data_IF_564956150906
#
_entry.id   IF_564956150906
#
_cell.length_a   1.000
_cell.length_b   1.000
_cell.length_c   1.000
_cell.angle_alpha   90.00
_cell.angle_beta   90.00
_cell.angle_gamma   90.00
#
_symmetry.space_group_name_H-M   'P 1'
#
loop_
_entity.id
_entity.type
_entity.pdbx_description
1 polymer ?
#
# COMPACT_ATOMS: atom_id res chain seq x y z
N UNK A 1 3.04 15.27 -0.74
CA UNK A 1 2.37 14.00 -0.28
C UNK A 1 3.57 13.64 0.92
N UNK A 2 2.97 12.94 2.29
CA UNK A 2 3.66 12.96 3.04
C UNK A 2 4.06 11.45 3.14
N UNK A 3 5.13 11.08 2.55
CA UNK A 3 5.72 9.71 2.87
C UNK A 3 6.57 9.37 4.27
N UNK A 4 5.74 9.27 5.25
CA UNK A 4 6.42 9.61 6.56
C UNK A 4 6.63 8.19 6.66
N UNK A 5 6.69 6.90 6.43
CA UNK A 5 7.21 5.85 6.60
C UNK A 5 8.54 5.83 6.01
N UNK A 6 8.88 6.53 5.18
CA UNK A 6 10.66 6.40 5.15
C UNK A 6 10.88 6.52 6.08
N UNK A 7 10.82 7.09 7.01
CA UNK A 7 11.28 7.55 8.56
C UNK A 7 11.40 7.15 9.17
N UNK A 8 10.72 5.71 9.37
CA UNK A 8 10.94 4.45 10.31
C UNK A 8 12.21 3.99 10.52
N UNK A 9 12.78 3.94 11.73
CA UNK A 9 14.82 3.62 11.72
C UNK A 9 14.67 3.15 11.23
N UNK A 10 14.07 1.47 11.27
CA UNK A 10 13.94 0.09 10.23
C UNK A 10 14.37 -0.03 8.75
N UNK A 11 13.21 1.05 7.97
CA UNK A 11 13.63 1.49 7.00
C UNK A 11 14.58 1.88 6.76
N UNK A 12 15.28 3.16 7.35
CA UNK A 12 16.62 3.97 7.14
C UNK A 12 17.95 2.76 7.44
N UNK A 13 17.55 1.97 8.20
CA UNK A 13 18.47 0.85 8.11
C UNK A 13 18.77 -0.02 6.81
N UNK A 14 17.57 -0.61 6.70
CA UNK A 14 17.44 -1.61 5.63
C UNK A 14 17.76 -0.76 4.06
N UNK A 15 17.75 0.33 4.47
CA UNK A 15 18.18 1.53 3.02
C UNK A 15 19.57 1.20 3.07
N UNK A 16 19.76 1.63 4.29
CA UNK A 16 21.61 1.53 4.65
C UNK A 16 22.35 0.46 4.08
N UNK A 17 21.68 -1.03 4.64
CA UNK A 17 22.01 -2.07 4.18
C UNK A 17 21.98 -2.69 2.44
N UNK A 18 20.83 -2.00 1.80
CA UNK A 18 21.02 -2.26 0.51
C UNK A 18 22.45 -1.31 -0.25
N UNK A 19 22.40 -0.27 0.43
CA UNK A 19 23.54 0.85 -0.10
C UNK A 19 25.17 -0.20 0.48
N UNK A 20 24.99 -0.29 1.12
CA UNK A 20 26.40 -1.17 1.24
C UNK A 20 26.56 -2.31 0.79
N UNK A 21 25.71 -3.01 0.01
CA UNK A 21 25.36 -4.04 -0.90
C UNK A 21 25.48 -5.52 0.06
N UNK A 22 25.06 -5.69 1.56
CA UNK A 22 24.22 -6.59 2.67
C UNK A 22 23.57 -7.57 1.61
N UNK A 23 22.19 -7.04 0.55
CA UNK A 23 21.50 -8.16 0.20
C UNK A 23 22.38 -8.34 -1.02
N UNK A 24 23.28 -7.83 -1.59
CA UNK A 24 23.39 -7.81 -2.98
C UNK A 24 22.76 -7.47 -4.19
N UNK A 25 22.58 -8.46 -5.19
CA UNK A 25 21.78 -8.05 -6.26
C UNK A 25 20.54 -8.18 -5.90
N UNK A 26 19.51 -6.87 -6.18
CA UNK A 26 18.19 -6.96 -5.66
C UNK A 26 17.38 -7.96 -6.72
N UNK A 27 16.62 -8.86 -6.62
CA UNK A 27 16.08 -9.72 -6.93
C UNK A 27 14.73 -9.46 -7.19
N UNK A 28 14.10 -9.66 -6.03
CA UNK A 28 12.42 -9.82 -5.35
C UNK A 28 11.77 -8.55 -4.74
N UNK A 29 11.23 -8.01 -4.90
CA UNK A 29 10.79 -6.69 -4.00
C UNK A 29 9.19 -7.33 -3.65
N UNK A 30 8.16 -8.03 -2.57
CA UNK A 30 7.07 -8.34 -2.46
C UNK A 30 6.45 -7.24 -1.25
N UNK A 31 5.12 -7.64 -1.28
CA UNK A 31 4.30 -7.20 0.15
C UNK A 31 2.97 -6.98 0.09
N UNK A 32 2.66 -5.98 0.57
CA UNK A 32 1.06 -5.17 0.89
C UNK A 32 0.96 -4.27 1.63
N UNK A 33 0.17 -3.72 1.45
CA UNK A 33 -0.61 -2.37 2.63
C UNK A 33 -1.71 -2.68 2.13
N UNK A 34 -2.75 -2.75 3.58
CA UNK A 34 -4.12 -3.30 3.87
C UNK A 34 -4.81 -2.30 4.71
N UNK A 35 -5.86 -2.23 4.52
CA UNK A 35 -7.27 -0.97 5.34
C UNK A 35 -8.27 -1.68 5.32
N UNK A 36 -8.97 -1.51 6.70
CA UNK A 36 -10.13 -2.16 6.54
C UNK A 36 -10.99 -0.62 6.97
N UNK A 37 -10.81 0.54 7.04
CA UNK A 37 -11.66 1.63 6.87
C UNK A 37 -12.56 2.38 5.64
N UNK A 38 -12.67 1.47 4.69
CA UNK A 38 -13.74 1.56 3.99
C UNK A 38 -14.54 -0.22 3.09
N UNK A 39 -14.41 -0.81 4.14
CA UNK A 39 -15.24 -2.32 4.56
C UNK A 39 -16.65 -2.25 4.08
N UNK A 40 -17.35 -1.43 4.66
CA UNK A 40 -18.44 -1.55 4.83
C UNK A 40 -19.13 -0.45 3.72
N UNK A 41 -20.45 -0.89 2.92
CA UNK A 41 -21.13 0.39 2.07
C UNK A 41 -21.64 1.18 2.97
N UNK A 42 -21.44 1.79 4.22
CA UNK A 42 -21.98 3.15 4.77
C UNK A 42 -20.37 3.67 5.28
N UNK A 43 -19.70 3.27 5.22
CA UNK A 43 -18.50 3.45 4.69
C UNK A 43 -18.27 4.24 3.51
N UNK A 44 -18.05 6.37 4.29
CA UNK A 44 -17.80 7.38 2.99
C UNK A 44 -16.67 8.22 2.97
N UNK A 45 -16.16 8.44 2.22
CA UNK A 45 -15.07 9.10 2.17
C UNK A 45 -14.94 10.27 0.83
N UNK A 46 -14.25 11.40 1.19
CA UNK A 46 -14.11 12.35 -0.36
C UNK A 46 -13.61 11.34 -1.08
N UNK A 47 -12.54 10.37 -1.05
CA UNK A 47 -11.43 10.03 -1.79
C UNK A 47 -12.21 9.05 -2.89
N UNK A 48 -13.91 8.46 -2.62
CA UNK A 48 -14.62 7.52 -3.10
C UNK A 48 -14.41 8.13 -4.70
N UNK A 49 -15.11 9.70 -4.68
CA UNK A 49 -15.80 10.56 -5.28
C UNK A 49 -14.27 10.97 -6.29
N UNK A 50 -14.59 10.29 -7.48
CA UNK A 50 -13.48 10.45 -8.77
C UNK A 50 -12.89 12.03 -8.82
N UNK A 51 -13.81 13.16 -8.90
CA UNK A 51 -13.87 14.50 -9.06
C UNK A 51 -12.37 15.18 -8.02
N UNK A 52 -12.84 14.42 -6.89
CA UNK A 52 -11.97 15.15 -5.61
C UNK A 52 -11.06 14.32 -5.48
N UNK A 53 -11.00 12.63 -5.44
CA UNK A 53 -9.38 11.85 -5.49
C UNK A 53 -9.08 11.27 -6.79
N UNK A 54 -9.63 11.40 -7.42
CA UNK A 54 -8.60 10.78 -8.66
C UNK A 54 -9.42 9.17 -9.32
N UNK A 55 -9.10 8.96 -10.28
CA UNK A 55 -9.84 7.50 -10.92
C UNK A 55 -8.79 6.54 -10.15
N UNK A 56 -7.53 6.64 -8.77
CA UNK A 56 -7.29 5.21 -8.56
C UNK A 56 -7.51 6.00 -7.30
N UNK A 57 -7.94 5.16 -6.37
CA UNK A 57 -8.45 4.86 -4.92
C UNK A 57 -7.42 4.28 -3.69
N UNK A 58 -7.36 3.31 -4.04
CA UNK A 58 -6.52 2.39 -3.27
C UNK A 58 -5.41 2.52 -3.77
N UNK A 59 -5.04 2.26 -4.97
CA UNK A 59 -3.88 2.68 -5.41
C UNK A 59 -3.11 3.96 -5.09
N UNK A 60 -3.97 4.78 -5.23
CA UNK A 60 -3.24 6.02 -5.34
C UNK A 60 -3.23 6.93 -3.88
N UNK A 61 -4.19 6.20 -3.04
CA UNK A 61 -4.22 6.83 -1.56
C UNK A 61 -3.24 5.88 -0.82
N UNK A 62 -3.05 4.66 -0.53
CA UNK A 62 -1.78 3.96 -0.29
C UNK A 62 -1.13 2.92 -1.04
N UNK A 63 -1.27 2.83 -2.45
CA UNK A 63 -0.38 1.42 -3.17
C UNK A 63 0.77 2.51 -3.43
N UNK A 64 1.01 4.02 -3.67
CA UNK A 64 1.82 4.49 -4.01
C UNK A 64 2.79 4.96 -2.69
N UNK A 65 2.27 5.01 -1.14
CA UNK A 65 3.15 4.81 -0.03
C UNK A 65 4.00 3.64 -0.17
N UNK A 66 3.88 2.45 -0.48
CA UNK A 66 4.02 0.91 -0.86
C UNK A 66 5.83 1.03 -1.40
N UNK A 67 4.83 1.67 -3.11
CA UNK A 67 6.27 1.57 -4.17
C UNK A 67 6.99 3.02 -3.87
N UNK A 68 6.81 4.06 -3.10
CA UNK A 68 7.85 5.03 -2.79
C UNK A 68 8.61 4.53 -1.53
N UNK A 69 8.25 3.80 -0.66
CA UNK A 69 9.01 2.75 0.48
C UNK A 69 9.93 2.05 0.20
N UNK A 70 9.22 1.16 -0.79
CA UNK A 70 10.50 -0.12 -1.75
C UNK A 70 11.25 0.40 -2.72
N UNK A 71 10.59 1.97 -3.42
CA UNK A 71 11.88 2.36 -4.05
C UNK A 71 12.46 3.55 -3.62
N UNK A 72 12.80 3.87 -2.63
CA UNK A 72 13.24 4.21 -1.33
C UNK A 72 14.48 3.35 -1.17
N UNK A 73 14.04 2.27 -0.64
CA UNK A 73 14.90 1.33 0.23
C UNK A 73 15.98 1.11 -0.89
N UNK A 74 15.26 0.28 -2.13
CA UNK A 74 16.11 -0.23 -2.83
C UNK A 74 17.25 0.78 -3.61
N UNK A 75 16.74 1.89 -3.94
CA UNK A 75 16.90 3.07 -5.01
C UNK A 75 16.53 2.60 -6.29
N UNK A 76 15.78 1.48 -6.68
CA UNK A 76 15.51 0.79 -8.12
C UNK A 76 13.78 1.59 -8.39
N UNK A 77 14.19 2.03 -9.60
CA UNK A 77 12.78 2.37 -10.43
C UNK A 77 11.44 1.47 -11.01
N UNK A 78 10.51 1.99 -10.80
CA UNK A 78 9.83 0.66 -11.68
C UNK A 78 9.97 0.79 -13.02
N UNK A 79 9.52 0.16 -14.40
CA UNK A 79 9.70 0.27 -15.25
C UNK A 79 8.57 0.31 -16.53
N UNK A 80 8.11 -1.14 -15.49
CA UNK A 80 6.70 -1.34 -16.03
C UNK A 80 5.55 -2.06 -14.89
N UNK A 81 4.27 -2.23 -14.65
CA UNK A 81 3.07 -2.93 -13.98
C UNK A 81 2.37 -3.38 -14.50
N UNK A 82 1.57 -4.77 -14.49
CA UNK A 82 0.59 -5.05 -15.07
C UNK A 82 -0.53 -4.96 -13.66
N UNK A 83 -1.65 -4.73 -13.99
CA UNK A 83 -2.45 -4.57 -12.38
C UNK A 83 -3.86 -5.21 -12.83
N UNK A 84 -4.34 -5.77 -11.68
CA UNK A 84 -5.55 -5.83 -12.02
C UNK A 84 -6.17 -5.27 -10.29
N UNK A 85 -7.01 -4.55 -10.95
CA UNK A 85 -7.97 -3.42 -9.74
C UNK A 85 -9.33 -4.09 -9.58
N UNK A 86 -9.84 -4.36 -8.93
CA UNK A 86 -11.49 -4.65 -8.38
C UNK A 86 -11.70 -3.60 -7.40
N UNK A 87 -13.00 -3.31 -7.42
CA UNK A 87 -14.25 -2.75 -7.11
C UNK A 87 -15.71 -3.68 -6.30
N UNK A 88 -15.27 -4.08 -5.13
CA UNK A 88 -16.13 -4.97 -4.47
C UNK A 88 -17.50 -4.22 -4.01
N UNK A 89 -17.14 -3.08 -3.56
CA UNK A 89 -18.96 -2.80 -3.07
C UNK A 89 -19.23 -1.53 -3.86
N UNK A 90 -19.61 -1.76 -4.50
CA UNK A 90 -19.92 -0.88 -6.27
C UNK A 90 -20.82 0.02 -5.58
N UNK A 91 -21.53 -0.20 -4.62
CA UNK A 91 -22.33 1.21 -4.13
C UNK A 91 -22.31 1.30 -2.60
N UNK A 92 -21.94 2.70 -2.31
CA UNK A 92 -21.84 3.00 -0.96
C UNK A 92 -23.35 4.29 -0.66
N UNK A 93 -23.23 4.55 0.76
CA UNK A 93 -24.50 4.92 1.14
C UNK A 93 -24.07 6.53 1.46
N UNK A 94 -23.82 7.07 0.82
CA UNK A 94 -23.60 8.86 0.67
C UNK A 94 -23.98 9.60 1.83
N UNK A 95 -23.08 10.37 3.06
CA UNK A 95 -24.20 11.12 4.26
C UNK A 95 -24.65 12.39 3.36
N UNK A 96 -26.13 12.39 3.70
CA UNK A 96 -26.37 14.14 3.81
C UNK A 96 -25.92 15.16 4.63
N UNK A 97 -24.83 16.38 3.98
CA UNK A 97 -23.82 16.89 4.72
C UNK A 97 -22.15 16.66 4.64
N UNK A 98 -21.83 17.31 5.92
CA UNK A 98 -20.37 17.10 6.00
C UNK A 98 -19.67 16.00 6.69
N UNK A 99 -19.22 15.43 5.96
CA UNK A 99 -18.53 14.24 6.60
C UNK A 99 -16.90 14.39 7.28
N UNK A 100 -16.49 14.02 8.29
CA UNK A 100 -15.17 14.16 8.66
C UNK A 100 -14.75 12.72 8.10
N UNK A 101 -12.85 13.03 7.81
CA UNK A 101 -12.54 11.61 7.65
C UNK A 101 -12.65 10.71 8.96
N UNK A 102 -12.59 9.41 8.35
CA UNK A 102 -12.66 8.51 9.83
C UNK A 102 -13.45 8.59 10.69
N UNK A 103 -14.73 9.20 10.35
CA UNK A 103 -16.08 9.08 11.64
C UNK A 103 -16.70 7.87 11.01
N UNK A 104 -17.42 7.66 11.72
CA UNK A 104 -18.47 6.65 11.53
C UNK A 104 -19.55 7.03 10.95
N UNK A 105 -20.72 6.43 10.12
CA UNK A 105 -21.62 6.91 9.83
C UNK A 105 -22.73 7.02 10.42
N UNK A 106 -22.76 8.33 10.97
CA UNK A 106 -24.17 9.00 11.64
C UNK A 106 -25.32 7.80 11.17
N UNK A 107 -26.41 8.21 11.85
CA UNK A 107 -27.62 7.43 11.71
C UNK A 107 -28.49 8.72 11.25
N UNK A 108 -28.18 9.34 10.37
CA UNK A 108 -28.57 10.38 9.39
C UNK A 108 -29.04 10.01 8.00
N UNK A 109 -29.45 10.62 7.18
CA UNK A 109 -30.57 10.41 5.51
C UNK A 109 -28.79 10.21 4.74
N UNK A 110 -28.91 9.11 4.11
CA UNK A 110 -28.12 8.77 3.04
C UNK A 110 -28.33 9.02 1.38
N UNK A 111 -27.51 8.66 0.44
CA UNK A 111 -27.89 8.84 -0.92
C UNK A 111 -26.90 7.45 -1.61
N UNK A 112 -27.32 7.13 -2.11
CA UNK A 112 -26.96 5.52 -2.83
C UNK A 112 -25.97 6.42 -3.73
N UNK A 113 -24.74 6.18 -4.18
CA UNK A 113 -23.88 6.23 -5.07
C UNK A 113 -23.16 5.23 -5.67
N UNK A 114 -23.27 5.10 -6.89
CA UNK A 114 -21.94 3.85 -7.61
C UNK A 114 -20.82 4.31 -7.51
N UNK A 115 -19.76 3.40 -7.31
CA UNK A 115 -18.55 3.27 -7.02
C UNK A 115 -17.79 2.87 -7.85
N UNK A 116 -16.57 3.65 -8.72
CA UNK A 116 -16.32 3.05 -10.02
C UNK A 116 -14.87 3.49 -9.74
N UNK A 117 -14.31 3.79 -8.60
CA UNK A 117 -12.87 3.79 -8.12
C UNK A 117 -12.63 1.78 -7.10
N UNK A 118 -11.08 1.67 -7.44
CA UNK A 118 -10.72 0.82 -7.00
C UNK A 118 -10.65 0.59 -5.45
N UNK A 119 -11.14 -0.32 -4.73
CA UNK A 119 -11.10 -0.98 -3.30
C UNK A 119 -9.92 -1.62 -3.58
N UNK A 120 -9.05 -2.88 -4.09
CA UNK A 120 -8.47 -3.55 -4.12
C UNK A 120 -7.36 -3.23 -5.46
N UNK A 121 -5.94 -3.61 -5.20
CA UNK A 121 -5.39 -4.39 -6.98
C UNK A 121 -3.80 -4.88 -6.28
N UNK A 122 -4.08 -5.69 -7.23
CA UNK A 122 -2.54 -6.72 -7.22
C UNK A 122 -2.15 -6.11 -8.14
N UNK A 123 -0.73 -5.78 -8.09
CA UNK A 123 0.43 -5.21 -9.14
C UNK A 123 1.56 -6.25 -9.22
N UNK A 124 1.94 -6.28 -10.63
CA UNK A 124 3.26 -7.10 -10.92
C UNK A 124 3.80 -6.12 -11.50
N UNK A 125 5.33 -5.52 -11.02
CA UNK A 125 6.27 -4.58 -11.03
C UNK A 125 7.86 -5.25 -11.72
N UNK A 126 7.52 -4.75 -12.49
CA UNK A 126 9.46 -4.78 -13.16
C UNK A 126 10.33 -3.51 -12.95
N UNK A 127 11.43 -3.53 -12.53
CA UNK A 127 11.97 -2.72 -12.35
C UNK A 127 13.55 -2.38 -13.12
N UNK A 128 14.05 -1.46 -13.24
CA UNK A 128 15.36 -1.16 -14.24
C UNK A 128 16.70 -2.06 -14.30
N UNK A 129 16.35 -2.60 -13.10
CA UNK A 129 17.96 -3.69 -12.68
C UNK A 129 17.51 -4.87 -12.99
N UNK A 130 16.53 -5.67 -13.73
CA UNK A 130 15.57 -6.69 -13.85
C UNK A 130 15.01 -7.67 -12.83
N UNK A 131 14.97 -6.70 -11.73
CA UNK A 131 14.18 -7.12 -10.74
C UNK A 131 12.72 -7.52 -11.01
N UNK A 132 11.74 -8.23 -9.97
CA UNK A 132 10.20 -8.24 -9.92
C UNK A 132 10.02 -7.97 -8.66
N UNK A 133 8.89 -7.71 -8.87
CA UNK A 133 7.89 -7.40 -7.24
C UNK A 133 6.38 -7.71 -7.67
N UNK A 134 5.85 -7.58 -6.75
CA UNK A 134 4.68 -8.20 -6.43
C UNK A 134 3.92 -7.42 -5.03
N UNK A 135 2.66 -6.60 -4.99
CA UNK A 135 1.84 -6.59 -4.36
C UNK A 135 0.89 -5.83 -4.17
N UNK A 136 -0.27 -6.81 -3.01
CA UNK A 136 -1.48 -6.40 -2.96
C UNK A 136 -1.77 -5.26 -2.13
N UNK A 137 -2.74 -4.16 -2.50
CA UNK A 137 -3.12 -2.91 -2.15
C UNK A 137 -4.65 -3.41 -1.78
N UNK A 138 -5.40 -2.96 -0.67
CA UNK A 138 -6.82 -3.01 -0.21
C UNK A 138 -7.44 -2.14 0.79
N UNK A 139 -8.03 -1.44 0.72
CA UNK A 139 -8.98 -0.90 1.71
C UNK A 139 -10.08 -1.08 2.39
N UNK A 140 -10.14 -2.64 1.99
CA UNK A 140 -11.01 -3.32 2.32
C UNK A 140 -10.84 -4.52 3.19
N UNK A 141 -9.81 -4.96 3.82
CA UNK A 141 -9.29 -6.01 4.15
C UNK A 141 -9.69 -6.06 5.74
N UNK A 142 -10.58 -6.82 6.19
CA UNK A 142 -11.50 -6.85 7.47
C UNK A 142 -10.04 -7.49 9.01
N UNK A 143 -9.95 -6.28 9.83
CA UNK A 143 -9.12 -5.95 11.03
C UNK A 143 -7.64 -5.79 10.71
N UNK A 144 -7.30 -5.32 9.40
CA UNK A 144 -6.09 -4.68 9.13
C UNK A 144 -6.41 -2.92 9.50
N UNK A 145 -5.72 -2.17 10.29
CA UNK A 145 -5.78 -1.05 10.30
C UNK A 145 -5.05 0.10 9.72
N UNK A 146 -3.99 -0.76 9.16
CA UNK A 146 -2.48 0.05 8.64
C UNK A 146 -1.52 -0.86 8.62
N UNK A 147 -2.00 -1.75 7.90
CA UNK A 147 -0.79 -3.26 7.69
C UNK A 147 -0.03 -2.96 6.57
N UNK A 148 1.20 -2.20 6.60
CA UNK A 148 1.80 -2.54 5.51
C UNK A 148 3.53 -3.25 5.63
N UNK A 149 3.55 -4.44 4.97
CA UNK A 149 4.59 -5.08 4.97
C UNK A 149 5.32 -5.20 3.38
N UNK A 150 6.74 -4.85 3.56
CA UNK A 150 7.43 -5.24 2.14
C UNK A 150 8.39 -6.80 3.07
N UNK A 151 9.00 -7.54 2.06
CA UNK A 151 10.32 -8.55 1.61
C UNK A 151 10.96 -7.67 0.47
N UNK A 152 12.34 -8.19 0.28
CA UNK A 152 13.18 -7.18 -0.44
C UNK A 152 14.33 -8.60 -0.30
N UNK A 153 14.41 -9.09 -1.50
CA UNK A 153 15.06 -10.52 -1.73
C UNK A 153 16.72 -10.10 -2.47
N UNK A 154 17.75 -10.20 -2.11
CA UNK A 154 19.02 -10.35 -2.72
C UNK A 154 19.71 -11.57 -3.04
N UNK A 155 20.51 -10.93 -3.78
CA UNK A 155 21.56 -12.76 -3.84
C UNK A 155 22.31 -13.03 -2.88
N UNK A 156 22.53 -12.30 -1.86
CA UNK A 156 23.17 -12.64 -0.84
C UNK A 156 22.02 -12.49 0.26
N UNK A 157 21.19 -12.09 1.12
CA UNK A 157 20.84 -11.73 1.72
C UNK A 157 19.20 -11.37 1.36
N UNK A 158 17.78 -11.52 2.80
CA UNK A 158 16.88 -11.17 2.25
C UNK A 158 16.32 -10.20 3.72
N UNK A 159 15.27 -9.19 3.51
CA UNK A 159 15.34 -8.47 4.85
C UNK A 159 13.71 -8.42 4.28
N UNK A 160 13.09 -7.98 5.77
CA UNK A 160 11.21 -8.15 5.62
C UNK A 160 10.86 -7.17 6.89
N UNK A 161 10.26 -6.30 6.49
CA UNK A 161 9.30 -5.51 7.47
C UNK A 161 8.27 -5.31 7.60
N UNK A 162 7.51 -5.45 8.64
CA UNK A 162 6.01 -5.19 8.87
C UNK A 162 5.48 -3.78 10.02
N UNK A 163 4.85 -2.84 9.45
CA UNK A 163 4.43 -1.76 10.54
C UNK A 163 3.55 -2.24 11.24
N UNK A 164 3.00 -3.31 11.67
CA UNK A 164 2.07 -4.00 12.59
C UNK A 164 3.18 -4.43 13.99
N UNK A 165 4.59 -4.32 13.79
CA UNK A 165 5.81 -4.88 14.11
C UNK A 165 6.72 -3.72 14.11
N UNK A 166 6.65 -2.31 14.14
CA UNK A 166 7.74 -1.56 13.61
C UNK A 166 9.16 -1.32 13.71
N UNK A 167 9.21 -2.30 14.89
CA UNK A 167 10.73 -2.99 15.85
C UNK A 167 11.58 -3.67 15.52
N UNK A 168 10.99 -4.59 14.86
CA UNK A 168 11.74 -6.32 14.10
C UNK A 168 12.38 -5.46 12.53
N UNK A 169 13.20 -5.84 12.13
CA UNK A 169 13.54 -6.34 10.61
C UNK A 169 14.07 -7.54 11.03
N UNK A 170 13.14 -8.51 9.79
CA UNK A 170 13.90 -9.88 9.96
C UNK A 170 14.83 -9.84 9.02
N UNK A 171 16.17 -10.53 8.98
CA UNK A 171 17.31 -10.69 7.88
C UNK A 171 17.49 -12.41 8.00
N UNK A 172 17.66 -12.56 6.83
CA UNK A 172 17.66 -13.97 6.37
C UNK A 172 18.52 -14.41 5.87
N UNK A 173 19.65 -14.92 5.84
CA UNK A 173 20.98 -15.81 4.85
C UNK A 173 20.68 -16.86 4.79
N UNK A 174 21.77 -17.41 3.65
CA UNK A 174 21.55 -19.05 3.58
C UNK A 174 22.79 -19.43 3.62
N UNK A 175 23.28 -20.34 4.67
CA UNK A 175 24.89 -20.70 5.11
C UNK A 175 24.97 -21.78 4.44
#
# INVERSE_FOLDING_TARGET
>A
VNYNTRFYPLNQHARQMVADGELGDIRLISGHYMQDWLLFDTDWNWRLEPDKGGSLRAVGDIGTHWIDLTSYITGLKVTSVMAELSTFVKTRQQPVGPVETFSQAGSGETIAREITTDDTALLLLRYENGARGSVVISQVSPGRKNAMQWQIDGSTSGASWDSETPDHLWIGHRD
#
